data_IF_348302420861
#
_entry.id   IF_348302420861
#
_cell.length_a   1.000
_cell.length_b   1.000
_cell.length_c   1.000
_cell.angle_alpha   90.00
_cell.angle_beta   90.00
_cell.angle_gamma   90.00
#
_symmetry.space_group_name_H-M   'P 1'
#
loop_
_entity.id
_entity.type
_entity.pdbx_description
1 polymer ?
#
# COMPACT_ATOMS: atom_id res chain seq x y z
N UNK A 1 10.42 6.44 11.85
CA UNK A 1 10.89 4.61 11.52
C UNK A 1 9.44 4.71 10.27
N UNK A 2 9.60 4.35 9.36
CA UNK A 2 8.47 4.00 8.34
C UNK A 2 7.93 2.74 7.99
N UNK A 3 7.06 2.21 8.81
CA UNK A 3 6.41 0.84 9.12
C UNK A 3 6.30 0.00 7.27
N UNK A 4 6.29 0.79 6.40
CA UNK A 4 6.04 0.65 5.14
C UNK A 4 7.21 0.32 4.08
N UNK A 5 8.68 -0.30 4.13
CA UNK A 5 9.41 0.26 3.51
C UNK A 5 9.74 -0.15 2.23
N UNK A 6 9.92 -0.14 1.15
CA UNK A 6 9.87 -0.02 -0.21
C UNK A 6 10.68 -1.43 -0.86
N UNK A 7 9.46 -2.08 -0.79
CA UNK A 7 9.62 -3.65 -1.39
C UNK A 7 8.95 -4.59 -0.13
N UNK A 8 8.57 -4.11 0.63
CA UNK A 8 7.41 -4.48 1.69
C UNK A 8 6.20 -5.16 0.96
N UNK A 9 5.36 -6.08 0.95
CA UNK A 9 4.69 -6.94 0.10
C UNK A 9 3.42 -6.46 1.72
N UNK A 10 2.82 -6.29 0.78
CA UNK A 10 0.96 -6.06 1.64
C UNK A 10 0.04 -6.36 0.93
N UNK A 11 -1.15 -6.22 1.68
CA UNK A 11 -2.42 -6.45 1.05
C UNK A 11 -3.73 -5.40 1.61
N UNK A 12 -4.65 -5.32 0.84
CA UNK A 12 -5.69 -4.17 0.60
C UNK A 12 -7.20 -5.34 0.27
N UNK A 13 -8.23 -4.55 0.85
CA UNK A 13 -9.44 -5.05 0.41
C UNK A 13 -9.95 -3.73 -0.80
N UNK A 14 -10.39 -4.22 -1.65
CA UNK A 14 -10.98 -3.26 -2.47
C UNK A 14 -12.68 -3.00 -1.85
N UNK A 15 -13.19 -1.69 -2.31
CA UNK A 15 -14.58 -1.61 -2.27
C UNK A 15 -15.20 -2.98 -2.76
N UNK A 16 -14.88 -3.64 -3.84
CA UNK A 16 -15.90 -5.02 -4.17
C UNK A 16 -15.86 -6.03 -2.86
N UNK A 17 -15.07 -5.62 -2.21
CA UNK A 17 -15.00 -6.77 -1.27
C UNK A 17 -13.66 -8.00 -1.61
N UNK A 18 -13.19 -7.62 -2.24
CA UNK A 18 -11.70 -8.57 -3.09
C UNK A 18 -10.78 -7.70 -2.76
N UNK A 19 -9.66 -8.84 -1.69
CA UNK A 19 -8.49 -8.66 -1.66
C UNK A 19 -7.45 -8.67 -2.79
N UNK A 20 -6.75 -7.92 -2.67
CA UNK A 20 -5.36 -7.49 -3.39
C UNK A 20 -4.37 -7.16 -3.24
N UNK A 21 -3.13 -8.41 -3.05
CA UNK A 21 -1.54 -8.36 -2.93
C UNK A 21 -0.88 -7.39 -3.87
N UNK A 22 -0.25 -6.84 -3.17
CA UNK A 22 1.01 -5.56 -3.76
C UNK A 22 2.24 -5.09 -3.08
N UNK A 23 3.18 -4.66 -3.82
CA UNK A 23 4.39 -4.08 -3.34
C UNK A 23 4.44 -2.35 -3.31
N UNK A 24 5.11 -2.37 -1.91
CA UNK A 24 5.21 -0.72 -1.94
C UNK A 24 6.59 -0.56 -2.71
N UNK A 25 6.25 0.48 -3.14
CA UNK A 25 6.99 1.02 -4.63
C UNK A 25 7.66 2.33 -3.28
N UNK A 26 6.97 3.45 -2.87
CA UNK A 26 7.25 4.28 -2.13
C UNK A 26 6.28 4.79 -1.06
N UNK A 27 6.54 5.70 -0.28
CA UNK A 27 5.55 6.49 0.79
C UNK A 27 5.81 7.58 0.92
N UNK A 28 5.20 8.53 1.16
CA UNK A 28 5.40 9.50 1.00
C UNK A 28 4.39 10.23 2.20
N UNK A 29 4.67 11.09 3.11
CA UNK A 29 3.88 11.83 4.30
C UNK A 29 2.93 13.02 4.03
N UNK A 30 1.78 13.17 3.74
CA UNK A 30 1.35 14.35 3.80
C UNK A 30 1.58 15.40 4.81
N UNK A 31 0.85 16.40 4.50
CA UNK A 31 1.19 17.97 5.45
C UNK A 31 0.29 17.18 7.09
N UNK A 32 -1.02 16.72 7.05
CA UNK A 32 -1.52 16.62 7.98
C UNK A 32 -1.23 15.43 8.72
N UNK A 33 -0.13 14.67 8.28
CA UNK A 33 0.62 13.30 9.10
C UNK A 33 0.29 12.77 8.29
N UNK A 34 -0.19 11.99 7.50
CA UNK A 34 -0.83 11.12 6.97
C UNK A 34 -0.03 9.53 6.27
N UNK A 35 -0.01 9.08 6.27
CA UNK A 35 1.42 7.90 5.60
C UNK A 35 0.73 7.23 4.14
N UNK A 36 0.63 8.27 3.41
CA UNK A 36 0.57 7.21 1.99
C UNK A 36 1.12 6.22 0.99
N UNK A 37 1.15 5.51 1.07
CA UNK A 37 2.19 4.34 0.38
C UNK A 37 1.39 4.20 -1.39
N UNK A 38 2.60 4.71 -2.22
CA UNK A 38 2.44 3.63 -3.61
C UNK A 38 2.89 2.53 -3.64
N UNK A 39 1.43 1.89 -4.25
CA UNK A 39 1.45 0.45 -4.52
C UNK A 39 1.64 -0.57 -5.23
N UNK A 40 2.26 -1.51 -5.80
CA UNK A 40 2.05 -2.14 -7.35
C UNK A 40 2.00 -2.96 -7.12
N UNK A 41 0.56 -3.33 -7.86
CA UNK A 41 -0.51 -4.57 -7.41
C UNK A 41 0.07 -5.33 -8.42
N UNK A 42 0.50 -6.66 -7.68
CA UNK A 42 0.61 -8.11 -8.14
C UNK A 42 0.05 -8.71 -9.48
N UNK A 43 0.36 -8.80 -10.37
CA UNK A 43 -0.10 -9.59 -11.67
C UNK A 43 -1.12 -8.49 -12.45
N UNK A 44 -0.88 -7.52 -11.81
CA UNK A 44 -1.41 -6.26 -12.68
C UNK A 44 -0.41 -4.86 -13.29
N UNK A 45 -0.89 -4.44 -14.46
CA UNK A 45 0.41 -3.41 -14.46
C UNK A 45 -0.28 -1.49 -14.14
N UNK A 46 -1.04 -2.03 -12.57
CA UNK A 46 -1.37 -0.93 -11.80
C UNK A 46 -0.84 -0.78 -10.72
N UNK A 47 -0.59 0.80 -10.06
CA UNK A 47 -0.28 1.31 -9.02
C UNK A 47 -1.52 2.03 -8.24
N UNK A 48 -1.88 1.60 -6.70
CA UNK A 48 -2.46 1.91 -6.15
C UNK A 48 -2.21 2.99 -5.26
N UNK A 49 -2.87 4.12 -4.92
CA UNK A 49 -2.31 4.96 -3.71
C UNK A 49 -3.19 4.93 -2.67
N UNK A 50 -3.11 4.32 -1.65
CA UNK A 50 -3.38 4.08 0.01
C UNK A 50 -3.09 4.31 0.86
N UNK A 51 -3.63 5.54 1.65
CA UNK A 51 -3.27 5.30 3.17
C UNK A 51 -3.09 4.29 3.72
N UNK A 52 -1.71 4.46 5.06
CA UNK A 52 -1.09 3.31 5.20
C UNK A 52 -1.79 2.13 5.99
N UNK A 53 -2.96 3.46 6.65
CA UNK A 53 -4.02 2.73 8.03
C UNK A 53 -4.89 1.60 7.07
N UNK A 54 -5.13 1.52 5.90
CA UNK A 54 -6.15 0.84 5.03
C UNK A 54 -5.12 -0.37 4.34
N UNK A 55 -3.95 -0.81 4.86
CA UNK A 55 -2.97 -1.67 4.25
C UNK A 55 -2.99 -2.61 5.52
N UNK A 56 -2.31 -4.17 5.23
CA UNK A 56 -2.19 -4.81 6.25
C UNK A 56 -0.14 -5.47 5.41
N UNK A 57 0.61 -5.47 6.71
CA UNK A 57 1.71 -6.32 6.10
C UNK A 57 1.69 -7.64 5.65
N UNK A 58 1.94 -8.35 4.65
CA UNK A 58 2.60 -9.74 4.59
C UNK A 58 3.56 -10.42 5.27
N UNK A 59 3.56 -11.24 5.52
CA UNK A 59 4.97 -11.18 6.85
C UNK A 59 5.41 -13.18 5.82
#
# INVERSE_FOLDING_TARGET
MNPFPEGTRVFYWTSSGTCEYAIVQSSARLADGTLILSLKVEGKDKVATIPAAGVTKVT
#
